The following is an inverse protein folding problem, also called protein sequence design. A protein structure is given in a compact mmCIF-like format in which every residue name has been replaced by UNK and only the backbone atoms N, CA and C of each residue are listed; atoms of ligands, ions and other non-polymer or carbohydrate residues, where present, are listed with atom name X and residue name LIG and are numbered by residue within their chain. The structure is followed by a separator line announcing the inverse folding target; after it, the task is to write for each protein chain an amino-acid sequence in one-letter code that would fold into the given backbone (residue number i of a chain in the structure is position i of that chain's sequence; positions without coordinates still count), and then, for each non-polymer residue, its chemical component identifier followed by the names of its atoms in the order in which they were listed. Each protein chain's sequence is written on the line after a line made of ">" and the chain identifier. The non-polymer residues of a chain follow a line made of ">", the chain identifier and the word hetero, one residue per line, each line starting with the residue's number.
data_IF_899621777269
#
_entry.id   IF_899621777269
#
_cell.length_a   1.000
_cell.length_b   1.000
_cell.length_c   1.000
_cell.angle_alpha   90.00
_cell.angle_beta   90.00
_cell.angle_gamma   90.00
#
_symmetry.space_group_name_H-M   'P 1'
#
loop_
_entity.id
_entity.type
_entity.pdbx_description
1 polymer ?
#
# COMPACT_ATOMS: atom_id res chain seq x y z
N UNK A 1 -25.79 32.47 -18.20
CA UNK A 1 -24.19 31.14 -18.13
C UNK A 1 -24.96 30.11 -17.47
N UNK A 2 -24.78 28.77 -18.41
CA UNK A 2 -25.33 27.80 -17.56
C UNK A 2 -24.24 27.28 -16.82
N UNK A 3 -24.15 27.84 -15.12
CA UNK A 3 -23.37 26.84 -14.15
C UNK A 3 -23.44 25.38 -14.55
N UNK A 4 -22.40 24.85 -14.88
CA UNK A 4 -22.13 23.05 -15.40
C UNK A 4 -21.41 22.76 -14.26
N UNK A 5 -22.92 21.89 -13.19
CA UNK A 5 -23.01 21.26 -12.28
C UNK A 5 -22.50 20.13 -12.00
N UNK A 6 -21.22 19.90 -11.36
CA UNK A 6 -20.24 18.68 -11.19
C UNK A 6 -21.05 17.96 -10.08
N UNK A 7 -20.97 16.62 -10.53
CA UNK A 7 -21.26 15.64 -9.58
C UNK A 7 -19.98 14.84 -8.49
N UNK A 8 -20.99 14.37 -7.61
CA UNK A 8 -19.37 13.07 -6.86
C UNK A 8 -20.35 12.16 -5.99
N UNK A 9 -19.78 11.12 -5.66
CA UNK A 9 -20.02 9.66 -5.23
C UNK A 9 -19.53 9.68 -3.67
N UNK A 10 -19.61 9.59 -2.33
CA UNK A 10 -18.64 9.00 -1.64
C UNK A 10 -19.38 7.80 -1.23
N UNK A 11 -18.04 6.85 -1.25
CA UNK A 11 -18.37 5.60 -0.97
C UNK A 11 -17.98 4.57 0.16
N UNK A 12 -16.73 5.57 0.82
CA UNK A 12 -16.09 5.52 2.04
C UNK A 12 -16.35 6.11 3.10
N UNK A 13 -17.86 6.07 3.92
CA UNK A 13 -18.28 7.21 5.27
C UNK A 13 -17.13 7.19 6.57
N UNK A 14 -16.39 6.16 6.44
CA UNK A 14 -15.10 5.98 7.26
C UNK A 14 -14.27 6.99 7.36
N UNK A 15 -14.18 7.91 6.30
CA UNK A 15 -12.85 8.82 6.15
C UNK A 15 -13.41 9.99 6.42
N UNK A 16 -12.71 10.69 7.43
CA UNK A 16 -12.60 12.18 8.35
C UNK A 16 -12.16 12.86 6.99
N UNK A 17 -11.29 12.72 6.36
CA UNK A 17 -10.83 14.07 5.13
C UNK A 17 -11.20 13.98 4.29
N UNK A 18 -12.28 12.88 3.51
CA UNK A 18 -13.23 12.52 2.60
C UNK A 18 -14.66 13.06 3.01
N UNK A 19 -14.69 12.91 4.43
CA UNK A 19 -16.41 13.86 4.95
C UNK A 19 -16.07 14.87 4.74
N UNK A 20 -14.51 15.70 5.62
CA UNK A 20 -14.49 17.07 5.18
C UNK A 20 -14.48 17.47 3.50
N UNK A 21 -14.03 16.99 2.96
CA UNK A 21 -14.04 17.55 1.41
C UNK A 21 -15.07 17.21 0.88
N UNK A 22 -16.17 16.09 1.05
CA UNK A 22 -17.47 16.56 0.65
C UNK A 22 -18.21 17.83 0.99
N UNK A 23 -18.19 18.47 2.35
CA UNK A 23 -18.32 19.52 2.75
C UNK A 23 -17.96 20.82 1.84
N UNK A 24 -17.10 20.71 1.70
CA UNK A 24 -16.27 21.96 1.12
C UNK A 24 -16.81 21.88 -0.61
N UNK A 25 -17.05 20.54 -1.09
CA UNK A 25 -17.58 20.62 -2.22
C UNK A 25 -18.63 21.18 -2.15
N UNK A 26 -19.45 20.53 -1.28
CA UNK A 26 -21.12 20.87 -1.28
C UNK A 26 -20.94 22.52 -1.18
N UNK A 27 -20.72 23.42 -0.62
CA UNK A 27 -20.62 24.42 0.10
C UNK A 27 -20.12 25.66 -1.36
N UNK A 28 -19.63 25.03 -2.32
CA UNK A 28 -19.58 25.72 -3.25
C UNK A 28 -20.43 25.95 -4.58
N UNK A 29 -21.75 25.63 -3.95
CA UNK A 29 -22.44 25.33 -5.09
C UNK A 29 -22.44 24.77 -6.24
N UNK A 30 -21.34 24.56 -6.66
CA UNK A 30 -20.71 23.96 -7.85
C UNK A 30 -21.45 22.31 -8.07
N UNK A 31 -21.27 21.66 -6.97
CA UNK A 31 -21.16 20.45 -6.87
C UNK A 31 -22.26 19.95 -6.05
N UNK A 32 -23.09 18.46 -6.63
CA UNK A 32 -24.10 17.88 -5.93
C UNK A 32 -23.19 16.40 -5.76
N UNK A 33 -23.68 16.05 -4.42
CA UNK A 33 -23.94 14.72 -4.58
C UNK A 33 -24.75 13.40 -4.82
N UNK A 34 -24.64 12.85 -5.41
CA UNK A 34 -25.36 11.67 -5.90
C UNK A 34 -24.94 10.14 -4.99
N UNK A 35 -26.56 9.53 -5.24
CA UNK A 35 -26.49 8.39 -4.59
C UNK A 35 -24.93 7.20 -4.69
N UNK A 36 -24.35 6.77 -3.97
CA UNK A 36 -23.24 6.00 -4.04
C UNK A 36 -23.07 4.83 -5.30
N UNK A 37 -24.22 4.75 -5.97
CA UNK A 37 -23.68 3.26 -6.76
C UNK A 37 -24.64 4.14 -7.79
N UNK A 38 -24.80 5.75 -8.17
CA UNK A 38 -25.24 6.30 -9.18
C UNK A 38 -23.41 6.01 -10.23
N UNK A 39 -23.77 5.50 -11.70
CA UNK A 39 -22.81 5.57 -11.95
C UNK A 39 -21.99 6.80 -13.25
N UNK A 40 -23.21 8.05 -13.16
CA UNK A 40 -22.96 9.04 -14.00
C UNK A 40 -22.30 9.99 -12.67
N UNK A 41 -20.94 9.87 -12.44
CA UNK A 41 -20.58 11.25 -11.78
C UNK A 41 -19.35 11.68 -12.28
N UNK A 42 -18.80 12.72 -12.02
CA UNK A 42 -17.39 13.28 -12.08
C UNK A 42 -16.16 12.85 -11.66
N UNK A 43 -16.76 12.98 -9.85
CA UNK A 43 -15.49 12.38 -8.74
C UNK A 43 -15.76 11.18 -7.86
N UNK A 44 -15.69 10.43 -7.95
CA UNK A 44 -16.02 9.02 -7.00
C UNK A 44 -14.49 9.54 -5.19
N UNK A 45 -15.14 9.57 -4.60
CA UNK A 45 -14.25 9.42 -2.91
C UNK A 45 -14.48 8.26 -2.58
N UNK A 46 -14.08 7.32 -3.16
CA UNK A 46 -13.72 5.89 -2.86
C UNK A 46 -13.70 5.12 -2.06
N UNK A 47 -14.06 3.58 -1.80
CA UNK A 47 -13.88 2.73 -1.01
C UNK A 47 -12.43 2.63 -0.60
N UNK A 48 -12.07 2.17 0.67
CA UNK A 48 -10.77 1.93 0.78
C UNK A 48 -10.12 0.28 0.52
N UNK A 49 -11.11 -0.60 0.40
CA UNK A 49 -10.84 -1.58 -0.13
C UNK A 49 -11.62 -2.27 -1.46
N UNK A 50 -10.76 -3.11 -2.39
CA UNK A 50 -11.90 -3.65 -3.92
C UNK A 50 -12.54 -2.86 -4.61
N UNK A 51 -11.59 -0.98 -4.33
CA UNK A 51 -12.16 -0.14 -5.48
C UNK A 51 -12.23 -0.67 -6.96
N UNK A 52 -13.82 -0.37 -7.58
CA UNK A 52 -13.74 -1.08 -8.61
C UNK A 52 -13.29 -0.27 -9.63
N UNK A 53 -11.87 0.15 -10.07
CA UNK A 53 -11.40 0.83 -10.87
C UNK A 53 -11.44 0.59 -12.92
N UNK A 54 -11.81 -0.97 -12.72
CA UNK A 54 -12.41 -1.11 -13.79
C UNK A 54 -13.73 -0.58 -14.27
N UNK A 55 -14.23 -0.16 -13.73
CA UNK A 55 -15.48 0.52 -14.18
C UNK A 55 -15.65 1.87 -14.53
N UNK A 56 -14.41 2.58 -14.22
CA UNK A 56 -14.49 3.79 -14.24
C UNK A 56 -13.55 4.47 -15.98
N UNK A 57 -14.35 5.52 -15.79
CA UNK A 57 -13.39 6.55 -17.72
C UNK A 57 -14.76 5.36 -18.67
N UNK A 58 -16.00 4.84 -17.95
CA UNK A 58 -16.26 4.70 -19.22
C UNK A 58 -17.79 4.91 -19.54
N UNK A 59 -18.19 5.91 -19.06
CA UNK A 59 -19.34 6.86 -19.05
C UNK A 59 -19.39 8.01 -20.25
N UNK A 60 -20.32 7.68 -21.32
CA UNK A 60 -20.20 8.71 -22.06
C UNK A 60 -20.45 10.07 -21.82
N UNK A 61 -19.70 10.99 -21.76
CA UNK A 61 -19.44 12.51 -21.91
C UNK A 61 -19.07 13.19 -20.38
N UNK A 62 -18.83 12.05 -19.83
CA UNK A 62 -18.18 12.40 -18.34
C UNK A 62 -16.97 12.07 -17.97
N UNK A 63 -16.17 13.26 -18.04
CA UNK A 63 -14.71 12.58 -17.30
C UNK A 63 -15.08 12.55 -15.63
N UNK A 64 -14.58 11.09 -15.63
CA UNK A 64 -14.60 10.58 -14.31
C UNK A 64 -12.87 10.47 -13.77
N UNK A 65 -12.97 11.33 -12.36
CA UNK A 65 -11.63 10.79 -11.71
C UNK A 65 -11.95 10.29 -10.09
N UNK A 66 -11.02 9.40 -9.56
CA UNK A 66 -10.58 8.99 -8.49
C UNK A 66 -9.92 9.39 -7.41
N UNK A 67 -10.18 9.41 -6.36
CA UNK A 67 -9.45 9.59 -5.45
C UNK A 67 -8.06 8.53 -4.47
N UNK A 68 -7.62 7.56 -5.76
CA UNK A 68 -6.77 6.24 -5.11
C UNK A 68 -6.21 6.46 -6.28
N UNK A 69 -5.10 5.63 -6.13
CA UNK A 69 -3.96 5.63 -7.60
C UNK A 69 -4.21 4.11 -7.29
N UNK A 70 -4.51 3.55 -8.47
CA UNK A 70 -4.11 1.83 -8.64
C UNK A 70 -3.07 1.63 -8.22
N UNK A 71 -2.59 0.43 -7.74
CA UNK A 71 -1.19 0.11 -7.79
C UNK A 71 -0.62 0.49 -6.39
N UNK A 72 -1.11 2.12 -5.78
CA UNK A 72 -0.38 2.39 -4.35
C UNK A 72 -0.54 1.75 -3.38
N UNK A 73 -0.94 0.46 -3.52
CA UNK A 73 -1.05 -0.34 -1.96
C UNK A 73 0.27 -1.21 -2.01
N UNK A 74 1.12 -1.21 -3.06
CA UNK A 74 2.83 -1.56 -3.19
C UNK A 74 3.26 -0.16 -1.95
N UNK A 75 3.24 0.81 -1.88
CA UNK A 75 3.47 1.66 -1.05
C UNK A 75 3.52 1.54 0.30
N UNK A 76 1.57 1.75 0.22
CA UNK A 76 1.32 1.64 1.85
C UNK A 76 1.10 0.32 2.46
N UNK A 77 1.56 -0.33 2.01
CA UNK A 77 1.42 -1.87 3.07
C UNK A 77 3.16 -2.14 3.20
N UNK A 78 3.56 -2.51 4.48
CA UNK A 78 4.35 -2.52 5.17
C UNK A 78 5.23 -3.55 4.44
N UNK A 79 4.94 -5.28 4.54
CA UNK A 79 5.69 -5.98 3.22
C UNK A 79 6.39 -5.59 2.10
N UNK A 80 5.17 -5.09 1.24
CA UNK A 80 5.13 -4.62 -0.06
C UNK A 80 6.27 -3.10 -0.46
N UNK A 81 6.05 -2.42 0.49
CA UNK A 81 7.53 -1.52 0.92
C UNK A 81 8.38 -1.83 0.92
N UNK A 82 8.95 -2.46 1.82
CA UNK A 82 10.11 -3.55 1.89
C UNK A 82 10.64 -4.25 1.00
N UNK A 83 9.70 -5.10 -0.04
CA UNK A 83 9.80 -5.38 -0.93
C UNK A 83 10.72 -4.70 -2.41
N UNK A 84 9.32 -3.07 -2.36
CA UNK A 84 9.89 -2.30 -3.24
C UNK A 84 10.80 -1.86 -3.43
N UNK A 85 11.47 -1.29 -1.84
CA UNK A 85 13.12 -1.02 -1.65
C UNK A 85 13.64 -2.01 -2.37
N UNK A 86 13.78 -2.75 -1.82
CA UNK A 86 14.70 -3.97 -2.24
C UNK A 86 15.12 -4.47 -3.45
N UNK A 87 13.90 -3.93 -4.43
CA UNK A 87 13.91 -4.89 -5.59
C UNK A 87 14.11 -3.77 -6.76
N UNK A 88 13.83 -2.45 -6.39
CA UNK A 88 13.64 -1.05 -7.00
C UNK A 88 15.25 -0.57 -7.26
N UNK A 89 16.12 -0.59 -8.43
CA UNK A 89 17.32 -0.83 -8.67
C UNK A 89 18.19 1.17 -7.87
N UNK A 90 17.05 1.84 -8.56
CA UNK A 90 16.83 3.37 -8.03
C UNK A 90 16.67 3.81 -6.76
N UNK A 91 16.01 2.74 -5.89
CA UNK A 91 16.38 2.76 -4.50
C UNK A 91 17.06 1.82 -3.61
N UNK A 92 17.11 0.52 -4.41
CA UNK A 92 18.18 -0.10 -3.27
C UNK A 92 19.74 0.48 -3.06
N UNK A 93 19.87 1.39 -4.31
CA UNK A 93 21.69 1.11 -4.70
C UNK A 93 21.88 2.70 -3.75
N UNK A 94 20.99 3.40 -3.27
CA UNK A 94 21.12 4.78 -2.32
C UNK A 94 20.25 4.64 -1.09
N UNK A 95 19.64 3.28 -0.66
CA UNK A 95 18.68 3.26 0.26
C UNK A 95 19.51 3.26 1.94
N UNK A 96 20.10 4.62 2.63
CA UNK A 96 20.54 4.73 3.92
C UNK A 96 19.54 5.77 4.55
N UNK A 97 18.26 5.79 4.35
CA UNK A 97 17.12 6.36 4.96
C UNK A 97 15.66 5.40 5.46
N UNK A 98 16.09 4.26 4.41
CA UNK A 98 15.20 3.08 5.30
C UNK A 98 15.85 2.42 5.98
N UNK A 99 15.16 1.95 7.76
CA UNK A 99 15.74 0.47 8.47
C UNK A 99 15.98 -0.33 7.98
N UNK A 100 17.58 -0.89 8.20
CA UNK A 100 17.25 -2.64 7.45
C UNK A 100 16.22 -3.42 7.88
N UNK A 101 15.10 -4.43 7.03
CA UNK A 101 14.16 -4.79 6.95
C UNK A 101 14.51 -5.99 6.77
N UNK A 102 13.46 -7.03 7.27
CA UNK A 102 13.40 -8.17 6.46
C UNK A 102 11.84 -8.48 6.42
N UNK A 103 11.48 -9.35 5.54
CA UNK A 103 9.67 -10.21 5.44
C UNK A 103 9.76 -11.59 5.63
N UNK A 104 8.91 -11.69 6.69
CA UNK A 104 8.88 -12.75 7.48
C UNK A 104 7.56 -13.70 7.99
N UNK A 105 6.86 -14.75 6.70
CA UNK A 105 5.99 -14.95 6.97
C UNK A 105 5.67 -16.31 8.38
N UNK A 106 4.55 -16.58 8.82
CA UNK A 106 4.13 -17.20 9.72
C UNK A 106 4.78 -18.92 9.09
N UNK A 107 4.86 -19.83 9.44
CA UNK A 107 5.56 -21.17 8.99
C UNK A 107 4.37 -21.88 8.90
N UNK A 108 3.28 -21.54 9.33
CA UNK A 108 1.91 -22.46 8.68
C UNK A 108 1.25 -22.49 7.26
N UNK A 109 2.22 -21.32 6.61
CA UNK A 109 1.96 -20.94 5.48
C UNK A 109 2.95 -21.94 4.19
N UNK A 110 2.37 -22.44 3.50
CA UNK A 110 3.56 -22.59 2.66
C UNK A 110 4.07 -21.55 1.19
N UNK A 111 5.02 -21.25 1.82
CA UNK A 111 5.59 -20.08 1.51
C UNK A 111 6.86 -20.64 1.20
N UNK A 112 7.54 -20.14 -0.07
CA UNK A 112 9.08 -20.71 -1.07
C UNK A 112 9.65 -20.07 0.60
N UNK A 113 10.98 -20.25 0.49
CA UNK A 113 12.21 -19.94 1.19
C UNK A 113 12.77 -19.19 0.14
N UNK A 114 13.52 -18.16 0.45
CA UNK A 114 14.43 -17.21 -0.29
C UNK A 114 15.54 -17.60 -0.76
N UNK A 115 16.31 -17.71 -1.18
CA UNK A 115 17.57 -18.76 -1.59
C UNK A 115 18.80 -17.34 -1.00
N UNK A 116 19.46 -18.11 -0.46
CA UNK A 116 20.82 -17.43 -0.27
C UNK A 116 21.50 -16.96 -1.44
N UNK A 117 22.25 -15.61 -1.70
CA UNK A 117 22.97 -15.52 -2.83
C UNK A 117 23.58 -16.38 -3.63
N UNK A 118 23.60 -16.44 -4.96
CA UNK A 118 24.75 -16.53 -5.76
C UNK A 118 23.99 -16.68 -7.04
N UNK A 119 24.57 -15.55 -8.06
CA UNK A 119 24.63 -15.73 -9.25
C UNK A 119 23.11 -15.13 -10.62
N UNK A 120 23.04 -14.17 -11.07
CA UNK A 120 22.55 -13.96 -12.03
C UNK A 120 21.60 -14.63 -12.23
N UNK A 121 20.03 -14.51 -12.59
CA UNK A 121 19.67 -14.33 -13.85
C UNK A 121 17.76 -13.85 -13.63
N UNK A 122 17.48 -12.92 -14.55
CA UNK A 122 16.61 -12.68 -15.40
C UNK A 122 15.20 -12.12 -14.38
N UNK A 123 14.68 -11.41 -14.55
CA UNK A 123 13.39 -10.65 -14.20
C UNK A 123 12.44 -11.74 -14.76
N UNK A 124 12.14 -12.40 -13.38
CA UNK A 124 10.80 -13.87 -13.03
C UNK A 124 10.13 -13.02 -11.39
N UNK A 125 8.64 -12.74 -11.91
CA UNK A 125 7.99 -12.62 -10.52
C UNK A 125 8.64 -13.58 -9.29
N UNK A 126 9.10 -12.84 -8.69
CA UNK A 126 10.07 -13.17 -7.38
C UNK A 126 9.15 -14.00 -6.45
N UNK A 127 8.92 -15.30 -6.08
CA UNK A 127 7.50 -15.31 -5.05
C UNK A 127 7.74 -14.56 -4.17
N UNK A 128 6.58 -14.83 -3.45
CA UNK A 128 6.62 -14.33 -2.22
C UNK A 128 7.60 -15.30 -1.46
N UNK A 129 8.88 -14.85 -0.56
CA UNK A 129 10.11 -15.38 -0.23
C UNK A 129 10.30 -14.83 1.11
N UNK A 130 10.34 -16.22 2.08
CA UNK A 130 10.39 -15.75 3.85
C UNK A 130 12.17 -15.41 3.70
N UNK A 131 11.95 -14.89 4.67
CA UNK A 131 13.82 -13.77 4.50
C UNK A 131 13.76 -14.10 5.97
N UNK A 132 13.21 -15.22 6.90
CA UNK A 132 13.64 -15.62 7.74
C UNK A 132 15.73 -15.65 7.93
N UNK A 133 16.19 -16.33 7.08
CA UNK A 133 17.17 -17.41 7.40
C UNK A 133 18.36 -16.21 7.14
N UNK A 134 17.88 -15.05 6.12
CA UNK A 134 18.86 -13.75 6.28
C UNK A 134 18.77 -12.28 7.07
N UNK A 135 17.33 -12.96 7.61
CA UNK A 135 17.42 -12.19 9.01
C UNK A 135 18.50 -12.62 9.91
N UNK A 136 18.35 -14.16 10.38
CA UNK A 136 19.26 -14.82 11.33
C UNK A 136 20.92 -14.90 11.13
N UNK A 137 21.28 -14.57 9.59
CA UNK A 137 22.51 -14.32 9.37
C UNK A 137 23.04 -13.10 9.73
N UNK A 138 21.98 -11.64 9.21
CA UNK A 138 22.52 -10.27 9.94
C UNK A 138 22.62 -10.45 11.26
N UNK A 139 21.50 -10.65 11.89
CA UNK A 139 21.18 -10.90 13.25
C UNK A 139 22.67 -11.50 14.19
N UNK A 140 23.06 -12.66 13.90
CA UNK A 140 24.36 -12.73 14.39
C UNK A 140 25.79 -12.65 13.62
N UNK A 141 26.28 -12.27 12.52
CA UNK A 141 26.91 -10.99 12.96
C UNK A 141 26.71 -9.66 12.96
N UNK A 142 25.90 -9.32 13.20
CA UNK A 142 25.23 -7.90 14.70
C UNK A 142 25.84 -8.37 15.89
N UNK A 143 25.38 -9.06 16.29
CA UNK A 143 25.65 -9.58 17.48
C UNK A 143 27.49 -9.89 17.68
N UNK A 144 27.40 -10.68 16.96
CA UNK A 144 29.50 -10.90 16.77
C UNK A 144 30.18 -9.88 17.07
N UNK A 145 30.12 -8.67 16.00
CA UNK A 145 30.62 -7.31 15.90
C UNK A 145 30.39 -6.84 17.31
N UNK A 146 29.48 -6.61 17.61
CA UNK A 146 29.02 -6.18 19.65
C UNK A 146 28.21 -4.78 18.59
N UNK A 147 27.77 -4.81 17.90
CA UNK A 147 26.65 -4.07 17.23
C UNK A 147 25.10 -3.97 18.23
N UNK A 148 24.27 -2.82 18.23
CA UNK A 148 23.29 -3.09 18.34
C UNK A 148 22.09 -4.08 17.70
N UNK A 149 21.44 -4.87 18.63
CA UNK A 149 20.42 -6.41 18.33
C UNK A 149 19.57 -6.29 18.44
N UNK A 150 18.68 -4.70 18.66
CA UNK A 150 17.18 -4.52 19.57
C UNK A 150 16.43 -4.62 17.86
N UNK A 151 15.63 -5.37 17.70
CA UNK A 151 14.68 -5.57 16.88
C UNK A 151 13.13 -4.94 16.70
N UNK A 152 12.33 -4.69 15.74
CA UNK A 152 10.76 -4.58 15.89
C UNK A 152 10.26 -5.28 14.62
N UNK A 153 8.96 -6.29 15.52
CA UNK A 153 8.34 -6.68 14.80
C UNK A 153 6.61 -6.51 13.80
N UNK A 154 6.55 -5.77 12.94
CA UNK A 154 5.44 -5.24 13.05
C UNK A 154 4.49 -5.90 11.83
N UNK A 155 3.23 -6.14 12.07
CA UNK A 155 2.03 -6.26 10.67
C UNK A 155 1.51 -5.49 10.08
N UNK A 156 0.97 -5.67 9.21
CA UNK A 156 0.01 -4.81 7.95
C UNK A 156 -1.18 -4.97 8.39
N UNK A 157 -1.48 -6.01 9.24
CA UNK A 157 -3.18 -6.44 9.41
C UNK A 157 -3.03 -5.75 11.15
N UNK A 158 -1.62 -5.19 11.77
CA UNK A 158 -2.23 -4.45 12.94
C UNK A 158 -2.67 -3.78 13.32
N UNK A 159 -3.76 -3.83 13.78
CA UNK A 159 -5.28 -2.86 14.35
C UNK A 159 -4.38 -1.81 15.77
N UNK A 160 -4.58 -1.21 15.54
CA UNK A 160 -4.24 -0.44 16.91
C UNK A 160 -3.86 -1.13 18.22
N UNK A 161 -2.06 -1.37 17.95
CA UNK A 161 -2.21 -1.85 19.32
C UNK A 161 -1.99 -3.55 19.58
N UNK A 162 -3.21 -4.29 18.35
CA UNK A 162 -3.08 -5.89 18.27
C UNK A 162 -1.56 -6.44 17.55
N UNK A 163 -1.20 -7.70 18.39
CA UNK A 163 -0.15 -8.66 17.85
C UNK A 163 0.22 -8.66 16.31
N UNK A 164 1.47 -8.29 16.51
CA UNK A 164 2.14 -8.14 14.74
C UNK A 164 1.67 -9.89 13.98
N UNK A 165 1.09 -9.82 13.22
CA UNK A 165 1.11 -11.16 12.21
C UNK A 165 1.83 -11.17 11.16
N UNK A 166 2.69 -10.39 10.68
CA UNK A 166 3.71 -10.45 10.04
C UNK A 166 4.75 -9.32 10.73
N UNK A 167 6.23 -10.14 10.36
CA UNK A 167 6.85 -9.06 10.83
C UNK A 167 7.58 -8.17 9.81
N UNK A 168 7.95 -7.53 9.84
CA UNK A 168 9.07 -5.90 9.38
C UNK A 168 9.79 -5.98 10.06
N UNK A 169 10.81 -6.38 10.32
CA UNK A 169 11.86 -6.47 11.37
C UNK A 169 12.35 -4.93 11.10
N UNK A 170 12.29 -3.47 11.95
CA UNK A 170 13.08 -2.30 11.55
C UNK A 170 13.99 -2.53 12.87
#
# INVERSE_FOLDING_TARGET
>A
MNITMYTFVARDENSSVYAEVSKILLSTGQWKRLKKDNPRFNLMLGERNRLPFGRLGHEPGLMQLVNYYRGADKLCRKASLVKLIKTSPELSDSCNWFPESYVIYPTNLNTPVAPAKNGINHMKHHPKTDEREVFLASYSQKKENGEGTVWIAKSSAGAKGGNPAFLAVL
#
